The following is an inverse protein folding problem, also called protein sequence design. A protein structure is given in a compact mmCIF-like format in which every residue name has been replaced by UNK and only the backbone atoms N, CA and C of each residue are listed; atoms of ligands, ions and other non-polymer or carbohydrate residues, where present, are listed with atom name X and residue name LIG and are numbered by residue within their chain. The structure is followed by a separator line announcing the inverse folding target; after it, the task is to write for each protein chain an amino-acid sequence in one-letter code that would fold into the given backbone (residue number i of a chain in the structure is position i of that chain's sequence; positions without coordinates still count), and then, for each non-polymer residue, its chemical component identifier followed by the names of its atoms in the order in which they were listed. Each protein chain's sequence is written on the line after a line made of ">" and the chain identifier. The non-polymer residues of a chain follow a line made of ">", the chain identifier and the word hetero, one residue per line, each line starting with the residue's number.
data_IF_342611479320
#
_entry.id   IF_342611479320
#
_cell.length_a   1.000
_cell.length_b   1.000
_cell.length_c   1.000
_cell.angle_alpha   90.00
_cell.angle_beta   90.00
_cell.angle_gamma   90.00
#
_symmetry.space_group_name_H-M   'P 1'
#
loop_
_entity.id
_entity.type
_entity.pdbx_description
1 polymer ?
#
# COMPACT_ATOMS: atom_id res chain seq x y z
N UNK A 1 9.52 -14.46 -25.92
CA UNK A 1 9.21 -15.43 -25.62
C UNK A 1 7.80 -14.71 -24.93
N UNK A 2 6.47 -14.76 -25.65
CA UNK A 2 4.80 -14.44 -25.10
C UNK A 2 4.98 -14.34 -23.19
N UNK A 3 4.22 -13.47 -22.77
CA UNK A 3 4.00 -13.75 -21.14
C UNK A 3 2.98 -14.44 -20.98
N UNK A 4 3.06 -15.98 -20.75
CA UNK A 4 2.34 -16.91 -20.63
C UNK A 4 1.75 -17.17 -19.36
N UNK A 5 0.41 -16.23 -18.94
CA UNK A 5 -0.16 -15.86 -17.44
C UNK A 5 -0.26 -17.12 -16.54
N UNK A 6 -0.31 -18.69 -17.45
CA UNK A 6 -0.71 -19.62 -16.66
C UNK A 6 0.42 -20.46 -16.12
N UNK A 7 1.56 -20.24 -17.10
CA UNK A 7 2.80 -20.92 -16.32
C UNK A 7 2.93 -19.66 -15.20
N UNK A 8 2.91 -18.88 -15.20
CA UNK A 8 3.42 -17.54 -14.21
C UNK A 8 3.10 -17.21 -12.47
N UNK A 9 1.69 -18.39 -12.44
CA UNK A 9 1.16 -18.63 -11.29
C UNK A 9 1.46 -20.06 -10.49
N UNK A 10 2.09 -20.62 -11.49
CA UNK A 10 2.48 -21.87 -10.68
C UNK A 10 3.34 -21.77 -9.35
N UNK A 11 3.28 -22.89 -8.46
CA UNK A 11 2.99 -22.28 -7.00
C UNK A 11 4.87 -22.45 -6.84
N UNK A 12 5.15 -23.92 -7.70
CA UNK A 12 6.68 -24.34 -7.97
C UNK A 12 7.81 -23.44 -8.52
N UNK A 13 7.66 -22.05 -8.88
CA UNK A 13 7.98 -21.23 -9.81
C UNK A 13 8.36 -20.35 -8.71
N UNK A 14 7.54 -20.15 -7.77
CA UNK A 14 7.94 -19.14 -6.22
C UNK A 14 9.15 -19.36 -5.57
N UNK A 15 8.97 -20.70 -5.26
CA UNK A 15 10.53 -21.44 -4.71
C UNK A 15 11.59 -21.37 -5.36
N UNK A 16 11.84 -21.25 -6.40
CA UNK A 16 12.85 -21.61 -7.81
C UNK A 16 13.68 -20.25 -7.34
N UNK A 17 15.18 -20.26 -6.90
CA UNK A 17 15.91 -19.28 -6.25
C UNK A 17 16.61 -18.34 -7.96
N UNK A 18 16.80 -18.80 -8.99
CA UNK A 18 17.27 -18.92 -10.21
C UNK A 18 16.18 -18.79 -11.31
N UNK A 19 15.14 -18.14 -11.18
CA UNK A 19 13.97 -17.66 -12.74
C UNK A 19 14.92 -17.40 -13.32
N UNK A 20 14.64 -17.70 -14.53
CA UNK A 20 14.92 -17.61 -16.14
C UNK A 20 14.86 -15.66 -16.27
N UNK A 21 15.50 -14.80 -16.53
CA UNK A 21 15.00 -13.70 -16.48
C UNK A 21 14.39 -13.47 -18.35
N UNK A 22 13.15 -12.89 -18.08
CA UNK A 22 12.38 -12.49 -19.22
C UNK A 22 12.74 -11.03 -18.95
N UNK A 23 13.13 -10.34 -19.58
CA UNK A 23 13.16 -8.78 -19.48
C UNK A 23 11.23 -8.21 -19.79
N UNK A 24 10.71 -8.64 -20.34
CA UNK A 24 9.09 -8.57 -20.58
C UNK A 24 8.58 -9.01 -19.37
N UNK A 25 9.04 -9.99 -18.43
CA UNK A 25 8.49 -10.02 -17.03
C UNK A 25 9.06 -9.14 -15.73
N UNK A 26 10.36 -8.34 -15.94
CA UNK A 26 10.81 -7.14 -15.63
C UNK A 26 9.91 -5.68 -15.77
N UNK A 27 9.73 -5.56 -17.28
CA UNK A 27 9.26 -4.43 -17.91
C UNK A 27 7.96 -4.76 -17.00
N UNK A 28 6.81 -5.91 -16.85
CA UNK A 28 5.45 -6.01 -16.45
C UNK A 28 5.62 -5.91 -15.14
N UNK A 29 6.38 -6.61 -14.01
CA UNK A 29 6.29 -6.23 -12.63
C UNK A 29 6.80 -4.46 -12.79
N UNK A 30 7.47 -3.87 -13.32
CA UNK A 30 7.73 -2.92 -13.23
C UNK A 30 6.54 -1.46 -13.63
N UNK A 31 5.91 -2.02 -14.22
CA UNK A 31 4.31 -1.57 -14.79
C UNK A 31 3.74 -1.97 -13.78
N UNK A 32 3.52 -2.66 -13.16
CA UNK A 32 2.37 -2.96 -12.12
C UNK A 32 3.11 -2.15 -10.61
N UNK A 33 4.14 -2.25 -10.30
CA UNK A 33 4.31 -1.47 -9.36
C UNK A 33 4.74 -0.08 -9.53
N UNK A 34 4.83 0.55 -10.12
CA UNK A 34 4.90 2.20 -11.23
C UNK A 34 3.25 2.65 -10.87
N UNK A 35 1.96 1.79 -10.65
CA UNK A 35 1.03 1.76 -10.95
C UNK A 35 0.59 1.89 -9.85
N UNK A 36 1.09 1.05 -8.88
CA UNK A 36 0.87 1.26 -7.56
C UNK A 36 1.03 2.62 -6.76
N UNK A 37 2.41 3.21 -7.55
CA UNK A 37 2.93 4.18 -7.19
C UNK A 37 2.15 5.22 -7.22
N UNK A 38 1.70 5.17 -8.54
CA UNK A 38 0.69 6.56 -8.84
C UNK A 38 -0.20 6.04 -8.25
N UNK A 39 -0.67 5.02 -8.03
CA UNK A 39 -2.48 5.16 -7.01
C UNK A 39 -2.06 5.42 -5.41
N UNK A 40 -0.82 5.28 -4.98
CA UNK A 40 -0.40 6.16 -3.91
C UNK A 40 -0.28 7.69 -3.54
N UNK A 41 -0.16 7.88 -4.88
CA UNK A 41 -0.21 9.69 -4.83
C UNK A 41 -1.36 10.13 -5.58
N UNK A 42 -2.21 9.30 -6.30
CA UNK A 42 -3.42 9.97 -6.25
C UNK A 42 -4.46 9.42 -4.93
N UNK A 43 -4.02 9.06 -4.08
CA UNK A 43 -4.82 9.50 -2.93
C UNK A 43 -4.05 10.15 -1.93
N UNK A 44 -3.10 10.85 -2.16
CA UNK A 44 -2.29 12.59 -1.49
C UNK A 44 -3.10 13.08 -2.02
N UNK A 45 -3.31 13.04 -3.09
CA UNK A 45 -4.04 14.44 -4.27
C UNK A 45 -5.07 14.34 -3.82
N UNK A 46 -6.13 13.44 -3.57
CA UNK A 46 -7.44 13.18 -3.12
C UNK A 46 -8.00 13.81 -1.40
N UNK A 47 -6.75 13.61 -0.64
CA UNK A 47 -6.59 14.38 0.76
C UNK A 47 -6.34 15.30 0.78
N UNK A 48 -5.74 15.82 -0.10
CA UNK A 48 -5.22 17.21 -0.56
C UNK A 48 -5.92 18.23 -0.74
N UNK A 49 -7.20 17.83 -1.87
CA UNK A 49 -8.41 18.06 -2.24
C UNK A 49 -9.21 18.38 -1.46
N UNK A 50 -9.79 17.10 -1.22
CA UNK A 50 -10.79 16.67 0.09
C UNK A 50 -11.13 17.60 1.24
N UNK A 51 -12.29 18.08 1.13
CA UNK A 51 -12.59 19.09 2.35
C UNK A 51 -12.93 18.06 3.48
N UNK A 52 -12.64 16.57 3.72
CA UNK A 52 -12.70 15.97 4.52
C UNK A 52 -12.66 16.21 5.91
N UNK A 53 -13.31 15.52 6.91
CA UNK A 53 -12.88 15.76 8.43
C UNK A 53 -11.41 15.14 8.54
N UNK A 54 -10.37 15.83 9.58
CA UNK A 54 -8.96 15.40 10.51
C UNK A 54 -9.12 14.06 10.14
N UNK A 55 -10.00 12.96 10.78
CA UNK A 55 -10.12 11.78 10.33
C UNK A 55 -10.25 11.31 8.90
N UNK A 56 -10.91 11.80 7.91
CA UNK A 56 -10.96 10.97 6.67
C UNK A 56 -9.26 10.99 6.27
N UNK A 57 -9.15 12.57 6.59
CA UNK A 57 -7.44 13.01 6.17
C UNK A 57 -6.62 12.28 6.52
N UNK A 58 -6.42 11.60 7.90
CA UNK A 58 -5.41 10.82 8.70
C UNK A 58 -5.93 9.24 7.75
N UNK A 59 -7.18 8.96 7.18
CA UNK A 59 -6.99 7.96 6.18
C UNK A 59 -6.79 7.59 5.19
N UNK A 60 -6.83 8.88 4.47
CA UNK A 60 -6.33 8.70 2.97
C UNK A 60 -4.89 8.97 3.48
N UNK A 61 -4.01 9.93 4.06
CA UNK A 61 -2.44 9.31 4.89
C UNK A 61 -2.34 7.98 4.90
N UNK A 62 -2.59 7.21 5.80
CA UNK A 62 -2.38 5.78 5.75
C UNK A 62 -2.56 4.98 4.81
N UNK A 63 -3.35 5.12 3.58
CA UNK A 63 -3.36 4.38 2.97
C UNK A 63 -2.63 5.59 1.39
N UNK A 64 -1.98 6.21 1.36
CA UNK A 64 -0.95 7.35 0.96
C UNK A 64 0.10 6.25 1.44
N UNK A 65 0.69 6.46 2.52
CA UNK A 65 2.04 5.65 2.78
C UNK A 65 1.87 3.91 2.51
N UNK A 66 1.36 3.41 2.72
CA UNK A 66 1.07 2.17 2.79
C UNK A 66 1.33 1.53 1.00
N UNK A 67 0.72 2.29 0.26
CA UNK A 67 0.94 2.44 -1.49
C UNK A 67 2.31 2.76 -1.95
N UNK A 68 2.72 3.99 -1.28
CA UNK A 68 3.98 4.46 -1.72
C UNK A 68 4.60 3.29 -1.03
N UNK A 69 5.04 2.65 0.01
CA UNK A 69 6.33 2.09 0.43
C UNK A 69 6.12 0.43 -0.04
N UNK A 70 5.13 0.33 -0.65
CA UNK A 70 5.16 -1.24 -1.20
C UNK A 70 5.16 -0.83 -2.34
N UNK A 71 5.13 0.26 -3.24
CA UNK A 71 5.31 0.30 -4.02
C UNK A 71 6.78 0.47 -4.69
N UNK A 72 7.46 1.13 -3.67
CA UNK A 72 9.06 1.82 -3.36
C UNK A 72 9.72 0.20 -3.33
N UNK A 73 9.14 0.10 -2.12
CA UNK A 73 9.77 -1.88 -2.07
C UNK A 73 9.74 -2.79 -3.53
N UNK A 74 8.08 -2.75 -4.16
CA UNK A 74 8.28 -3.28 -4.99
C UNK A 74 9.12 -3.24 -6.51
N UNK A 75 9.37 -1.75 -6.51
CA UNK A 75 10.33 -1.26 -7.67
C UNK A 75 11.72 -1.96 -7.01
N UNK A 76 12.18 -1.88 -6.11
CA UNK A 76 13.48 -2.24 -5.43
C UNK A 76 13.41 -3.74 -5.33
N UNK A 77 12.45 -4.47 -5.37
CA UNK A 77 12.59 -5.83 -5.17
C UNK A 77 12.45 -6.46 -6.96
N UNK A 78 12.29 -5.23 -7.84
CA UNK A 78 12.50 -5.82 -9.65
C UNK A 78 13.70 -5.40 -9.94
N UNK A 79 14.36 -4.09 -8.89
CA UNK A 79 16.10 -3.84 -9.37
C UNK A 79 16.63 -5.36 -8.72
N UNK A 80 16.79 -5.57 -7.69
CA UNK A 80 17.43 -6.84 -6.94
C UNK A 80 17.16 -8.33 -8.39
N UNK A 81 16.24 -8.09 -8.65
CA UNK A 81 15.57 -9.14 -10.15
C UNK A 81 16.77 -8.85 -11.41
N UNK A 82 16.48 -7.70 -11.70
CA UNK A 82 17.97 -7.05 -12.33
C UNK A 82 19.53 -7.33 -12.32
N UNK A 83 19.81 -7.16 -11.13
CA UNK A 83 21.08 -7.67 -10.44
C UNK A 83 21.14 -8.99 -10.30
N UNK A 84 20.49 -9.55 -10.29
CA UNK A 84 20.68 -11.32 -10.14
C UNK A 84 20.71 -11.65 -8.74
N UNK A 85 20.63 -10.96 -7.73
CA UNK A 85 20.71 -11.22 -6.53
C UNK A 85 20.50 -12.66 -6.31
N UNK A 86 21.26 -13.69 -5.38
CA UNK A 86 20.59 -15.10 -5.83
C UNK A 86 19.61 -15.37 -5.24
N UNK A 87 19.49 -14.70 -3.33
CA UNK A 87 18.51 -14.72 -2.84
C UNK A 87 16.80 -13.70 -2.69
N UNK A 88 17.44 -12.26 -3.41
CA UNK A 88 16.77 -11.10 -3.38
C UNK A 88 16.02 -11.38 -4.56
N UNK A 89 16.57 -11.63 -5.69
CA UNK A 89 15.61 -12.06 -6.95
C UNK A 89 14.76 -13.14 -7.05
N UNK A 90 14.30 -13.89 -5.96
CA UNK A 90 13.65 -14.86 -5.21
C UNK A 90 11.85 -14.75 -5.96
N UNK A 91 11.38 -15.19 -6.37
CA UNK A 91 9.97 -15.15 -6.49
C UNK A 91 8.90 -14.93 -5.45
N UNK A 92 9.66 -15.80 -4.29
CA UNK A 92 8.83 -15.79 -2.85
C UNK A 92 9.05 -14.43 -2.39
N UNK A 93 9.89 -13.07 -2.78
CA UNK A 93 9.88 -12.18 -2.30
C UNK A 93 8.29 -10.96 -2.97
N UNK A 94 7.33 -11.62 -3.96
CA UNK A 94 6.22 -11.59 -4.48
C UNK A 94 5.06 -11.87 -3.54
N UNK A 95 5.26 -12.88 -3.11
CA UNK A 95 4.50 -13.74 -2.23
C UNK A 95 4.60 -13.05 -0.68
N UNK A 96 5.42 -12.39 -0.19
CA UNK A 96 6.26 -11.90 1.39
C UNK A 96 5.69 -10.16 1.20
N UNK A 97 5.92 -10.08 0.17
CA UNK A 97 5.21 -8.33 -0.55
C UNK A 97 3.32 -8.52 -0.52
N UNK A 98 2.81 -9.54 -1.18
CA UNK A 98 1.82 -9.64 -1.60
C UNK A 98 1.24 -9.71 0.05
N UNK A 99 1.67 -10.84 1.04
CA UNK A 99 0.85 -10.64 2.18
C UNK A 99 1.14 -9.53 2.98
N UNK A 100 2.33 -8.68 3.29
CA UNK A 100 2.61 -7.30 3.85
C UNK A 100 1.13 -6.92 3.15
N UNK A 101 0.81 -6.54 1.71
CA UNK A 101 0.05 -5.78 1.60
C UNK A 101 -1.82 -6.30 2.16
N UNK A 102 -1.92 -7.13 2.51
CA UNK A 102 -3.10 -7.94 3.11
C UNK A 102 -3.12 -7.17 4.47
N UNK A 103 -1.72 -7.69 5.01
CA UNK A 103 -2.08 -7.45 6.62
C UNK A 103 -1.61 -6.13 6.68
N UNK A 104 -1.65 -5.53 6.12
CA UNK A 104 -1.43 -3.81 6.11
C UNK A 104 -2.91 -3.23 6.06
N UNK A 105 -3.21 -3.80 4.70
CA UNK A 105 -4.84 -3.12 4.69
C UNK A 105 -5.65 -4.07 5.60
N UNK A 106 -5.44 -4.80 6.43
CA UNK A 106 -6.46 -5.40 7.50
C UNK A 106 -6.11 -4.74 8.47
N UNK A 107 -5.29 -3.95 8.90
CA UNK A 107 -5.06 -2.98 10.15
C UNK A 107 -5.42 -1.62 9.38
N UNK A 108 -5.72 -1.36 8.25
CA UNK A 108 -6.16 -0.02 7.96
C UNK A 108 -7.97 -0.13 8.09
N UNK A 109 -8.22 -1.04 7.88
CA UNK A 109 -9.63 -1.70 7.65
C UNK A 109 -10.19 -1.61 9.37
N UNK A 110 -9.22 -2.28 10.41
CA UNK A 110 -9.72 -2.47 10.99
C UNK A 110 -9.78 -0.89 12.26
N UNK A 111 -8.74 -0.07 12.01
CA UNK A 111 -8.67 1.25 12.33
C UNK A 111 -9.85 1.95 11.95
N UNK A 112 -10.34 1.68 10.52
CA UNK A 112 -11.72 2.14 9.86
C UNK A 112 -12.87 2.68 10.43
N UNK A 113 -12.73 0.65 10.80
CA UNK A 113 -14.09 0.56 11.51
C UNK A 113 -14.86 0.44 13.60
N UNK A 114 -13.29 0.22 13.36
CA UNK A 114 -12.75 0.25 15.35
C UNK A 114 -12.77 1.60 15.84
N UNK A 115 -11.78 2.11 15.25
CA UNK A 115 -11.61 3.60 15.96
C UNK A 115 -12.01 4.91 15.56
N UNK A 116 -12.21 4.86 14.26
CA UNK A 116 -12.89 6.18 13.51
C UNK A 116 -14.23 6.66 14.39
N UNK A 117 -15.82 5.51 14.76
CA UNK A 117 -16.60 6.10 15.36
C UNK A 117 -16.56 6.56 16.41
N UNK A 118 -15.74 6.01 17.92
CA UNK A 118 -16.06 6.25 18.60
C UNK A 118 -14.66 7.65 18.92
N UNK A 119 -14.13 7.89 18.32
CA UNK A 119 -12.90 9.17 18.32
C UNK A 119 -14.16 10.22 17.27
N UNK A 120 -14.52 10.06 16.84
CA UNK A 120 -16.16 10.97 16.25
C UNK A 120 -16.47 11.03 17.30
N UNK A 121 -17.70 10.60 17.99
CA UNK A 121 -17.86 10.72 18.77
C UNK A 121 -17.66 11.47 20.01
N UNK A 122 -16.24 10.99 20.77
CA UNK A 122 -15.85 11.65 21.51
C UNK A 122 -15.51 13.44 20.94
N UNK A 123 -14.84 13.70 19.99
CA UNK A 123 -14.93 15.21 19.25
C UNK A 123 -16.41 15.98 18.72
N UNK A 124 -16.87 15.33 18.61
CA UNK A 124 -18.23 15.82 19.03
C UNK A 124 -18.77 16.16 20.57
N UNK A 125 -18.32 15.09 21.14
CA UNK A 125 -18.98 15.79 22.80
C UNK A 125 -18.10 16.76 23.21
N UNK A 126 -17.03 16.69 22.58
CA UNK A 126 -16.07 17.83 23.47
C UNK A 126 -16.02 18.93 22.94
N UNK A 127 -16.72 19.02 21.56
CA UNK A 127 -17.19 20.11 21.09
C UNK A 127 -18.43 20.67 21.36
N UNK A 128 -19.80 19.92 22.35
CA UNK A 128 -20.67 20.57 22.55
C UNK A 128 -20.36 21.14 23.50
N UNK A 129 -19.50 20.54 24.75
CA UNK A 129 -18.67 20.97 25.77
C UNK A 129 -18.35 22.10 25.98
N UNK A 130 -17.45 22.64 24.91
CA UNK A 130 -16.46 23.68 24.78
C UNK A 130 -17.66 24.61 24.28
N UNK A 131 -18.49 24.79 23.55
CA UNK A 131 -19.78 25.32 22.70
C UNK A 131 -20.67 26.24 24.01
N UNK A 132 -20.43 25.49 25.28
CA UNK A 132 -20.73 26.46 26.69
C UNK A 132 -20.07 26.70 27.92
N UNK A 133 -18.83 26.39 27.32
CA UNK A 133 -17.51 27.20 28.08
C UNK A 133 -17.50 28.41 27.82
N UNK A 134 -17.48 29.64 28.35
CA UNK A 134 -17.14 30.80 28.73
C UNK A 134 -15.70 31.36 27.59
N UNK A 135 -15.53 31.47 26.71
CA UNK A 135 -14.44 31.98 25.85
C UNK A 135 -13.69 33.29 26.35
N UNK A 136 -12.93 32.92 27.39
CA UNK A 136 -11.92 34.40 27.16
C UNK A 136 -11.70 34.79 26.18
N UNK A 137 -12.07 36.83 26.27
CA UNK A 137 -11.94 37.49 25.63
C UNK A 137 -10.68 37.96 25.13
#
# INVERSE_FOLDING_TARGET
>A
MPLDLTNFFKLERFFSLQPSIALNTVYFLLAIFGAVIIAGIFFKVIQKIGRGDSFSKKLWQKYHLMFLTLGVIGVILTWFRYERVYVLSARFWLLVWLLGLVFWLALILKYQIKNIPPAREKLQRTNDFNKYLPKKK
#
